data_IF_753236594723
#
_entry.id   IF_753236594723
#
_cell.length_a   1.000
_cell.length_b   1.000
_cell.length_c   1.000
_cell.angle_alpha   90.00
_cell.angle_beta   90.00
_cell.angle_gamma   90.00
#
_symmetry.space_group_name_H-M   'P 1'
#
loop_
_entity.id
_entity.type
_entity.pdbx_description
1 polymer ?
#
# COMPACT_ATOMS: atom_id res chain seq x y z
N UNK A 1 -21.19 -9.80 -3.81
CA UNK A 1 -22.31 -10.59 -4.70
C UNK A 1 -23.27 -9.45 -5.02
N UNK A 2 -23.45 -9.20 -5.69
CA UNK A 2 -24.87 -8.86 -6.64
C UNK A 2 -26.22 -9.71 -6.81
N UNK A 3 -27.17 -8.62 -6.25
CA UNK A 3 -28.69 -8.89 -5.87
C UNK A 3 -29.88 -8.40 -6.08
N UNK A 4 -31.15 -8.52 -6.87
CA UNK A 4 -31.62 -7.67 -7.11
C UNK A 4 -33.45 -8.35 -6.28
N UNK A 5 -33.45 -9.50 -6.00
CA UNK A 5 -34.48 -10.31 -5.56
C UNK A 5 -34.63 -10.62 -4.16
N UNK A 6 -35.97 -10.82 -3.40
CA UNK A 6 -35.63 -11.32 -2.84
C UNK A 6 -35.02 -12.92 -1.85
N UNK A 7 -34.89 -13.57 -2.81
CA UNK A 7 -33.75 -15.32 -3.15
C UNK A 7 -32.41 -14.92 -2.98
N UNK A 8 -32.01 -13.48 -3.51
CA UNK A 8 -30.29 -12.98 -2.87
C UNK A 8 -30.47 -12.87 -1.55
N UNK A 9 -31.44 -12.60 -0.62
CA UNK A 9 -31.03 -11.75 0.37
C UNK A 9 -30.36 -12.70 0.91
N UNK A 10 -30.64 -13.92 1.13
CA UNK A 10 -29.18 -15.03 2.10
C UNK A 10 -27.86 -14.85 1.58
N UNK A 11 -27.63 -14.65 0.23
CA UNK A 11 -26.28 -14.78 -0.59
C UNK A 11 -26.15 -13.42 -0.21
N UNK A 12 -26.87 -12.37 -0.51
CA UNK A 12 -25.89 -11.14 -0.19
C UNK A 12 -25.56 -11.03 1.57
N UNK A 13 -25.85 -11.63 2.32
CA UNK A 13 -25.72 -11.33 3.70
C UNK A 13 -24.94 -12.33 3.67
N UNK A 14 -24.70 -13.15 2.95
CA UNK A 14 -23.22 -14.08 3.51
C UNK A 14 -22.04 -13.76 2.78
N UNK A 15 -22.42 -13.01 1.96
CA UNK A 15 -21.05 -12.49 0.88
C UNK A 15 -20.22 -11.60 1.92
N UNK A 16 -18.85 -11.27 1.55
CA UNK A 16 -18.12 -10.38 2.30
C UNK A 16 -18.49 -8.76 2.02
N UNK A 17 -19.11 -9.04 0.91
CA UNK A 17 -20.05 -7.29 0.45
C UNK A 17 -21.00 -7.52 -0.25
N UNK A 18 -21.94 -7.87 0.71
CA UNK A 18 -23.48 -7.53 -0.78
C UNK A 18 -23.83 -6.35 -1.50
N UNK A 19 -24.55 -6.20 -2.38
CA UNK A 19 -24.56 -4.94 -3.59
C UNK A 19 -26.08 -5.06 -4.00
N UNK A 20 -26.68 -4.24 -3.80
CA UNK A 20 -28.24 -4.62 -4.10
C UNK A 20 -28.68 -3.28 -5.54
N UNK A 21 -28.85 -3.39 -6.84
CA UNK A 21 -29.04 -2.69 -7.64
C UNK A 21 -29.49 -1.67 -7.35
N UNK A 22 -30.18 -0.71 -8.24
CA UNK A 22 -30.80 0.07 -8.18
C UNK A 22 -32.15 -0.49 -7.94
N UNK A 23 -32.76 -0.88 -8.85
CA UNK A 23 -33.85 -1.52 -8.99
C UNK A 23 -34.45 -2.71 -8.16
N UNK A 24 -33.35 -3.07 -6.90
CA UNK A 24 -33.52 -4.40 -6.24
C UNK A 24 -34.82 -3.79 -5.53
N UNK A 25 -35.58 -5.30 -4.99
CA UNK A 25 -36.45 -5.25 -4.08
C UNK A 25 -35.78 -4.63 -2.86
N UNK A 26 -37.01 -4.39 -1.43
CA UNK A 26 -36.49 -3.81 -0.38
C UNK A 26 -35.77 -4.38 0.51
N UNK A 27 -36.03 -5.85 0.25
CA UNK A 27 -35.54 -7.15 0.61
C UNK A 27 -34.54 -7.42 0.74
N UNK A 28 -33.86 -7.24 -0.54
CA UNK A 28 -32.87 -7.10 -1.01
C UNK A 28 -31.91 -5.83 -0.78
N UNK A 29 -32.29 -5.05 -0.71
CA UNK A 29 -31.54 -3.39 -0.06
C UNK A 29 -31.37 -3.82 1.07
N UNK A 30 -31.89 -4.25 1.95
CA UNK A 30 -32.20 -4.63 3.41
C UNK A 30 -31.44 -5.65 3.56
N UNK A 31 -30.80 -6.10 3.00
CA UNK A 31 -29.86 -7.65 2.91
C UNK A 31 -28.42 -7.15 2.75
N UNK A 32 -28.63 -6.46 1.86
CA UNK A 32 -27.42 -5.61 1.58
C UNK A 32 -26.54 -4.98 2.25
N UNK A 33 -24.81 -4.71 2.03
CA UNK A 33 -24.27 -3.69 2.34
C UNK A 33 -23.91 -2.19 1.79
N UNK A 34 -23.85 -2.51 0.18
CA UNK A 34 -24.08 -1.25 -0.36
C UNK A 34 -24.98 -1.30 -1.40
N UNK A 35 -25.94 -0.12 -1.66
CA UNK A 35 -26.81 0.00 -2.36
C UNK A 35 -26.71 0.95 -3.41
N UNK A 36 -26.98 0.29 -4.99
CA UNK A 36 -26.48 1.43 -5.99
C UNK A 36 -27.60 2.28 -6.42
N UNK A 37 -27.74 3.33 -6.35
CA UNK A 37 -28.57 4.52 -6.52
C UNK A 37 -28.56 4.65 -8.03
N UNK A 38 -28.01 4.15 -9.11
CA UNK A 38 -27.43 3.96 -10.74
C UNK A 38 -27.36 2.83 -10.74
N UNK A 39 -28.10 2.38 -12.29
CA UNK A 39 -28.10 1.67 -12.92
C UNK A 39 -26.81 1.16 -13.37
N UNK A 40 -26.29 -0.40 -13.43
CA UNK A 40 -25.38 -0.67 -14.28
C UNK A 40 -23.41 -0.92 -13.37
N UNK A 41 -23.15 -1.97 -14.07
CA UNK A 41 -21.94 -2.70 -13.85
C UNK A 41 -20.95 -1.95 -13.46
N UNK A 42 -20.64 -0.66 -14.29
CA UNK A 42 -19.96 0.91 -14.44
C UNK A 42 -19.43 1.10 -12.69
N UNK A 43 -21.10 1.29 -12.54
CA UNK A 43 -20.81 1.66 -11.16
C UNK A 43 -20.55 1.26 -9.93
N UNK A 44 -20.46 -0.23 -9.63
CA UNK A 44 -19.91 -1.04 -8.84
C UNK A 44 -17.95 -0.42 -9.33
N UNK A 45 -17.58 -0.98 -10.89
CA UNK A 45 -16.00 -0.32 -10.92
C UNK A 45 -15.22 0.69 -10.15
N UNK A 46 -16.34 1.76 -10.56
CA UNK A 46 -16.18 3.30 -10.11
C UNK A 46 -16.27 3.03 -8.48
N UNK A 47 -17.23 2.68 -7.84
CA UNK A 47 -17.13 2.01 -6.58
C UNK A 47 -15.33 1.61 -5.80
N UNK A 48 -15.20 0.67 -6.41
CA UNK A 48 -14.05 -0.21 -6.03
C UNK A 48 -12.52 0.34 -6.08
N UNK A 49 -12.64 1.42 -7.28
CA UNK A 49 -11.88 2.04 -7.72
C UNK A 49 -11.75 3.06 -6.36
N UNK A 50 -12.67 3.76 -6.03
CA UNK A 50 -13.05 4.98 -4.97
C UNK A 50 -12.54 4.27 -3.73
N UNK A 51 -12.87 3.03 -3.50
CA UNK A 51 -12.73 2.32 -2.30
C UNK A 51 -11.30 1.68 -2.29
N UNK A 52 -10.62 1.76 -3.18
CA UNK A 52 -9.10 1.55 -3.18
C UNK A 52 -8.46 2.66 -3.16
N UNK A 53 -8.58 4.25 -3.42
CA UNK A 53 -8.22 5.30 -3.10
C UNK A 53 -8.53 6.07 -1.82
N UNK A 54 -9.42 5.38 -0.99
CA UNK A 54 -9.75 5.61 0.70
C UNK A 54 -9.24 4.93 1.73
N UNK A 55 -9.17 3.44 0.92
CA UNK A 55 -8.02 2.30 1.64
C UNK A 55 -6.42 2.86 1.67
N UNK A 56 -5.83 3.73 0.63
CA UNK A 56 -4.39 3.95 0.51
C UNK A 56 -4.51 5.50 1.30
N UNK A 57 -5.09 5.96 1.39
CA UNK A 57 -5.56 7.21 2.33
C UNK A 57 -5.11 6.73 3.66
N UNK A 58 -5.78 5.68 4.17
CA UNK A 58 -5.63 5.07 5.34
C UNK A 58 -4.52 4.35 5.92
N UNK A 59 -4.08 3.70 5.04
CA UNK A 59 -2.83 2.74 5.32
C UNK A 59 -1.64 3.96 5.09
N UNK A 60 -1.64 4.77 4.48
CA UNK A 60 -0.47 6.12 4.47
C UNK A 60 -0.53 6.61 5.98
N UNK A 61 -2.47 7.01 5.93
CA UNK A 61 -2.17 7.57 7.52
C UNK A 61 -1.47 6.95 8.88
N UNK A 62 -2.27 5.51 8.69
CA UNK A 62 -1.34 4.61 9.63
C UNK A 62 -0.34 4.24 9.75
N UNK A 63 0.59 4.23 8.39
CA UNK A 63 2.07 4.56 8.96
C UNK A 63 2.67 5.83 9.23
N UNK A 64 1.93 7.18 9.34
CA UNK A 64 2.13 7.93 9.51
C UNK A 64 2.81 8.46 11.00
N UNK A 65 0.85 7.44 11.76
CA UNK A 65 0.78 7.84 12.94
C UNK A 65 1.56 6.95 14.08
N UNK A 66 1.92 5.99 13.02
CA UNK A 66 2.75 4.79 13.69
C UNK A 66 4.48 5.48 14.07
N UNK A 67 4.50 6.50 12.91
CA UNK A 67 6.04 6.77 12.80
C UNK A 67 6.15 7.94 13.77
N UNK A 68 5.06 8.50 13.88
CA UNK A 68 5.64 9.77 15.16
C UNK A 68 5.50 9.48 16.13
N UNK A 69 4.58 8.95 16.80
CA UNK A 69 5.21 7.86 17.77
C UNK A 69 5.60 7.32 18.21
N UNK A 70 6.48 6.50 17.50
CA UNK A 70 8.24 6.32 17.64
C UNK A 70 9.02 7.33 17.45
N UNK A 71 8.51 8.13 16.70
CA UNK A 71 9.88 9.31 17.06
C UNK A 71 9.87 10.13 17.99
N UNK A 72 8.64 10.75 18.55
CA UNK A 72 8.60 11.25 19.88
C UNK A 72 8.57 10.82 20.68
N UNK A 73 8.02 9.19 20.96
CA UNK A 73 8.90 8.43 22.20
C UNK A 73 10.22 8.39 22.28
N UNK A 74 10.54 7.63 21.47
CA UNK A 74 11.96 7.45 20.72
C UNK A 74 13.03 8.82 20.71
N UNK A 75 12.55 9.77 20.36
CA UNK A 75 13.55 10.52 19.90
C UNK A 75 13.61 11.89 21.45
N UNK A 76 12.84 11.84 22.32
CA UNK A 76 12.54 12.50 23.59
C UNK A 76 13.28 11.65 24.48
N UNK A 77 12.66 10.43 24.56
CA UNK A 77 13.76 9.14 25.79
C UNK A 77 15.37 9.66 25.54
N UNK A 78 15.69 9.42 24.58
CA UNK A 78 16.92 9.29 24.20
C UNK A 78 17.45 10.50 24.74
N UNK A 79 17.37 11.86 24.19
CA UNK A 79 17.47 13.11 24.75
C UNK A 79 17.56 13.44 26.44
N UNK A 80 16.98 12.58 26.67
CA UNK A 80 16.71 12.98 28.56
C UNK A 80 17.50 11.93 28.91
N UNK A 81 17.90 10.53 28.60
CA UNK A 81 18.69 9.47 28.83
C UNK A 81 20.22 9.98 28.49
N UNK A 82 20.54 10.71 27.65
CA UNK A 82 22.31 11.09 27.55
C UNK A 82 22.21 12.17 28.07
N UNK A 83 21.34 13.21 27.76
CA UNK A 83 21.91 14.57 28.59
C UNK A 83 21.22 15.61 29.14
N UNK A 84 20.51 14.55 29.81
CA UNK A 84 19.02 14.57 31.39
C UNK A 84 18.58 15.88 31.15
N UNK A 85 17.89 16.53 29.57
CA UNK A 85 17.80 17.01 29.13
C UNK A 85 16.17 16.87 29.00
N UNK A 86 14.98 17.63 30.07
CA UNK A 86 13.71 17.38 29.65
C UNK A 86 12.81 18.96 28.83
N UNK A 87 12.25 18.01 27.92
CA UNK A 87 11.49 18.87 26.56
C UNK A 87 10.25 19.00 27.17
N UNK A 88 9.91 20.49 26.63
CA UNK A 88 8.51 20.88 27.79
C UNK A 88 7.38 20.45 26.71
N UNK A 89 6.25 19.78 27.93
CA UNK A 89 4.83 18.90 27.19
C UNK A 89 4.62 20.03 26.64
N UNK A 90 4.23 21.30 26.99
CA UNK A 90 3.41 22.21 26.62
C UNK A 90 3.70 22.49 24.98
N UNK A 91 5.33 21.85 24.58
CA UNK A 91 5.43 22.30 22.83
C UNK A 91 5.46 21.18 22.15
N UNK A 92 5.23 20.05 23.17
CA UNK A 92 4.89 18.53 21.93
C UNK A 92 2.88 18.51 21.75
N UNK A 93 2.59 19.58 22.99
CA UNK A 93 0.72 19.69 22.64
C UNK A 93 0.83 20.80 21.95
N UNK A 94 2.09 21.75 21.43
CA UNK A 94 1.88 22.63 20.34
C UNK A 94 1.56 21.63 19.26
N UNK A 95 2.56 20.57 18.77
CA UNK A 95 3.34 19.65 17.66
C UNK A 95 1.89 18.86 17.40
N UNK A 96 1.39 18.59 18.51
CA UNK A 96 -0.06 17.58 18.05
C UNK A 96 -1.00 18.40 17.42
N UNK A 97 -1.16 19.46 18.09
CA UNK A 97 -2.34 20.67 17.65
C UNK A 97 -2.24 21.00 16.24
N UNK A 98 -0.73 21.16 16.04
CA UNK A 98 -0.59 21.75 14.37
C UNK A 98 -0.17 20.61 13.44
N UNK A 99 -0.62 19.09 14.27
CA UNK A 99 -0.24 18.04 13.08
C UNK A 99 -1.81 17.70 13.17
N UNK A 100 -2.29 17.94 13.87
CA UNK A 100 -3.92 17.44 13.76
C UNK A 100 -4.66 18.40 12.74
N UNK A 101 -4.29 19.68 12.75
CA UNK A 101 -5.04 20.56 11.47
C UNK A 101 -4.82 20.41 10.25
N UNK A 102 -3.50 19.69 10.14
CA UNK A 102 -2.76 19.30 9.15
C UNK A 102 -3.38 17.58 8.38
N UNK A 103 -3.48 17.22 9.25
CA UNK A 103 -3.41 15.17 8.99
C UNK A 103 -5.28 15.85 8.83
N UNK A 104 -6.49 16.46 8.96
CA UNK A 104 -7.52 16.68 8.38
C UNK A 104 -7.82 16.82 7.22
N UNK A 105 -6.36 17.15 6.21
CA UNK A 105 -6.31 17.51 4.74
C UNK A 105 -6.05 16.26 4.19
N UNK A 106 -5.56 15.22 4.86
CA UNK A 106 -5.10 13.70 4.20
C UNK A 106 -6.67 13.36 3.85
N UNK A 107 -8.20 13.45 4.20
CA UNK A 107 -9.29 12.79 3.97
C UNK A 107 -9.31 13.01 2.34
N UNK A 108 -8.74 14.51 2.21
CA UNK A 108 -9.50 14.61 0.83
C UNK A 108 -7.80 15.05 -0.10
N UNK A 109 -6.97 14.48 -0.09
CA UNK A 109 -5.97 14.49 -0.38
C UNK A 109 -5.65 13.30 -1.88
N UNK A 110 -5.37 13.85 -3.24
CA UNK A 110 -5.46 12.80 -4.23
C UNK A 110 -4.48 11.96 -4.31
N UNK A 111 -4.76 10.63 -3.77
CA UNK A 111 -4.06 9.67 -3.80
C UNK A 111 -4.39 8.57 -4.67
N UNK A 112 -3.51 7.81 -5.81
CA UNK A 112 -3.47 7.10 -6.39
C UNK A 112 -4.07 5.27 -6.30
N UNK A 113 -5.12 5.13 -6.38
CA UNK A 113 -5.73 3.47 -6.23
C UNK A 113 -4.72 2.86 -6.37
N UNK A 114 -4.75 1.96 -5.88
CA UNK A 114 -3.91 0.54 -6.16
C UNK A 114 -4.43 -0.41 -7.42
N UNK A 115 -3.74 -0.82 -8.31
CA UNK A 115 -4.10 -1.51 -9.57
C UNK A 115 -4.59 -2.98 -8.65
N UNK A 116 -3.81 -3.55 -7.93
CA UNK A 116 -4.00 -5.32 -7.53
C UNK A 116 -5.21 -4.82 -5.95
N UNK A 117 -6.15 -5.35 -6.09
CA UNK A 117 -6.68 -5.85 -4.67
C UNK A 117 -5.62 -5.55 -3.40
N UNK A 118 -5.82 -4.58 -2.71
CA UNK A 118 -4.50 -4.88 -1.79
C UNK A 118 -5.43 -4.90 0.07
N UNK A 119 -4.68 -5.92 0.89
CA UNK A 119 -5.73 -5.98 1.97
C UNK A 119 -4.69 -4.86 2.98
N UNK A 120 -4.89 -5.58 4.60
CA UNK A 120 -4.55 -4.69 5.57
C UNK A 120 -3.28 -5.42 5.84
N UNK A 121 -2.36 -5.29 5.77
CA UNK A 121 -0.72 -6.03 6.15
C UNK A 121 -0.64 -5.24 7.04
N UNK A 122 -0.88 -5.72 8.31
CA UNK A 122 -0.59 -4.44 9.37
C UNK A 122 0.51 -4.58 9.83
N UNK A 123 1.82 -5.67 9.72
CA UNK A 123 2.81 -5.74 10.02
C UNK A 123 3.67 -4.99 9.00
N UNK A 124 3.02 -5.20 8.06
CA UNK A 124 4.04 -4.04 6.85
C UNK A 124 4.19 -2.99 7.19
N UNK A 125 2.91 -2.53 7.78
CA UNK A 125 2.41 -1.15 7.70
C UNK A 125 3.30 -0.48 9.10
N UNK A 126 3.58 -1.23 10.04
CA UNK A 126 4.28 -0.95 11.56
C UNK A 126 5.64 -1.05 11.28
N UNK A 127 6.15 -2.30 10.48
CA UNK A 127 7.76 -2.10 10.58
C UNK A 127 8.34 -0.53 9.28
N UNK A 128 7.24 -0.43 8.31
CA UNK A 128 7.51 0.72 7.55
C UNK A 128 7.09 2.34 8.81
N UNK A 129 6.30 1.97 9.89
CA UNK A 129 6.58 3.18 10.34
C UNK A 129 7.82 3.36 11.67
N UNK A 130 8.22 1.90 11.85
CA UNK A 130 8.71 2.16 13.00
C UNK A 130 10.51 2.39 12.67
N UNK A 131 10.74 1.98 11.31
CA UNK A 131 11.43 2.29 10.68
C UNK A 131 11.81 3.95 10.40
N UNK A 132 10.52 4.90 9.71
CA UNK A 132 10.91 5.83 10.10
C UNK A 132 10.65 6.57 11.31
N UNK A 133 10.07 6.33 12.35
CA UNK A 133 9.88 6.88 13.39
C UNK A 133 11.82 6.66 13.99
N UNK A 134 12.50 5.66 13.55
CA UNK A 134 13.43 5.20 14.41
C UNK A 134 14.12 6.59 14.03
N UNK A 135 14.58 6.15 12.46
CA UNK A 135 15.36 7.12 11.65
C UNK A 135 15.25 8.62 12.06
N UNK A 136 14.10 9.23 12.34
CA UNK A 136 13.64 11.04 12.55
C UNK A 136 14.27 10.78 13.97
N UNK A 137 13.82 9.51 14.74
CA UNK A 137 14.59 9.89 16.27
C UNK A 137 15.97 10.48 16.31
N UNK A 138 16.75 9.34 15.33
CA UNK A 138 18.33 9.49 15.32
C UNK A 138 18.77 10.65 15.21
N UNK A 139 17.78 11.11 13.88
CA UNK A 139 18.45 11.86 13.15
C UNK A 139 18.23 13.41 13.99
N UNK A 140 16.97 13.47 15.16
CA UNK A 140 16.50 14.55 16.24
C UNK A 140 17.58 14.44 17.33
N UNK A 141 18.50 13.78 17.24
CA UNK A 141 19.24 13.32 18.12
C UNK A 141 20.64 13.67 17.89
N UNK A 142 20.81 13.27 16.73
CA UNK A 142 22.00 13.92 15.66
C UNK A 142 22.34 15.44 15.91
N UNK A 143 20.79 16.09 15.60
CA UNK A 143 20.82 17.51 15.52
C UNK A 143 21.26 18.43 17.22
N UNK A 144 20.42 17.72 18.08
CA UNK A 144 20.56 18.04 19.31
C UNK A 144 22.20 17.61 19.96
N UNK A 145 22.52 17.06 19.60
CA UNK A 145 24.33 16.03 19.80
C UNK A 145 25.33 17.65 18.96
N UNK A 146 24.74 17.55 17.82
CA UNK A 146 25.48 18.87 17.03
C UNK A 146 25.06 20.42 17.43
N UNK A 147 24.14 20.47 18.12
CA UNK A 147 23.77 22.02 18.23
C UNK A 147 24.55 22.07 19.99
N UNK A 148 24.22 20.97 20.72
CA UNK A 148 24.67 20.88 22.17
C UNK A 148 26.39 20.84 22.52
N UNK A 149 26.79 20.18 21.71
CA UNK A 149 28.31 19.65 22.09
C UNK A 149 29.40 19.68 21.24
N UNK A 150 28.46 20.36 19.75
CA UNK A 150 30.07 20.68 18.59
C UNK A 150 29.76 22.24 18.36
N UNK A 151 30.65 22.89 18.22
CA UNK A 151 30.52 24.17 17.56
C UNK A 151 30.28 24.05 15.73
N UNK A 152 29.98 22.80 15.66
CA UNK A 152 29.07 22.38 13.66
C UNK A 152 28.97 23.73 13.05
N UNK A 153 27.57 24.26 14.15
CA UNK A 153 26.80 25.01 13.52
C UNK A 153 27.37 26.66 13.53
N UNK A 154 27.57 26.94 14.39
CA UNK A 154 28.54 28.21 14.59
C UNK A 154 29.97 28.28 13.69
N UNK A 155 30.19 27.21 13.19
CA UNK A 155 31.64 27.90 12.48
C UNK A 155 31.08 27.76 10.94
N UNK A 156 29.97 26.79 10.82
CA UNK A 156 30.23 26.55 9.36
C UNK A 156 28.74 27.66 8.47
N UNK A 157 27.70 28.10 9.64
CA UNK A 157 26.52 29.13 9.03
C UNK A 157 26.79 30.58 9.87
N UNK A 158 28.19 30.58 10.68
CA UNK A 158 28.06 32.15 11.60
C UNK A 158 26.96 32.39 12.46
N UNK A 159 26.15 31.66 13.03
CA UNK A 159 25.14 31.91 14.04
C UNK A 159 25.65 32.06 15.07
N UNK A 160 25.20 32.47 16.18
CA UNK A 160 25.19 32.61 17.48
C UNK A 160 25.10 31.27 18.29
N UNK A 161 26.54 31.34 18.79
CA UNK A 161 26.34 30.05 19.76
C UNK A 161 24.72 29.91 20.73
N UNK A 162 24.24 28.76 20.68
CA UNK A 162 23.20 28.39 21.50
C UNK A 162 23.84 27.31 22.88
N UNK A 163 25.39 27.41 22.95
CA UNK A 163 25.70 26.67 24.36
C UNK A 163 25.03 27.27 25.53
N UNK A 164 24.66 26.48 26.68
CA UNK A 164 24.12 26.72 27.83
C UNK A 164 23.00 27.29 27.78
N UNK A 165 22.40 27.84 27.22
CA UNK A 165 20.93 28.30 26.92
C UNK A 165 19.72 27.33 26.61
N UNK A 166 18.97 26.41 27.82
CA UNK A 166 18.22 25.29 27.62
C UNK A 166 16.96 25.59 26.31
N UNK A 167 16.76 26.77 27.05
CA UNK A 167 15.54 28.08 26.24
C UNK A 167 15.51 27.82 24.92
N UNK A 168 16.37 28.45 24.35
CA UNK A 168 16.84 28.58 22.78
C UNK A 168 16.81 27.40 22.26
N UNK A 169 17.79 26.36 22.85
CA UNK A 169 18.00 24.83 22.55
C UNK A 169 16.14 24.33 22.13
N UNK A 170 15.33 24.27 23.14
CA UNK A 170 14.26 23.84 23.49
C UNK A 170 13.21 24.48 22.07
N UNK A 171 13.02 25.24 21.54
CA UNK A 171 12.72 26.18 20.52
C UNK A 171 13.54 25.55 19.31
N UNK A 172 14.46 25.32 19.14
CA UNK A 172 15.18 24.96 17.97
C UNK A 172 14.78 23.48 17.83
N UNK A 173 14.64 22.90 18.55
CA UNK A 173 14.27 21.07 18.75
C UNK A 173 12.91 21.25 18.02
N UNK A 174 11.80 22.38 18.99
CA UNK A 174 10.50 22.22 18.54
C UNK A 174 10.43 22.82 17.34
N UNK A 175 11.00 23.03 16.59
CA UNK A 175 11.16 23.88 15.20
C UNK A 175 11.33 22.36 14.01
N UNK A 176 12.49 22.19 14.68
CA UNK A 176 13.40 20.76 13.73
C UNK A 176 12.16 19.57 13.75
N UNK A 177 11.59 19.22 15.28
CA UNK A 177 10.62 18.17 15.28
C UNK A 177 9.47 18.71 14.42
N UNK A 178 9.12 19.84 14.18
CA UNK A 178 7.44 20.44 13.98
C UNK A 178 7.98 20.51 11.99
N UNK A 179 8.72 20.86 11.69
CA UNK A 179 9.02 20.89 10.45
C UNK A 179 8.87 19.52 10.08
N UNK A 180 10.33 18.64 10.59
CA UNK A 180 10.32 17.00 10.07
C UNK A 180 8.86 16.10 9.92
N UNK A 181 8.04 16.22 10.93
CA UNK A 181 6.48 15.70 11.61
C UNK A 181 6.44 16.04 10.10
N UNK A 182 5.56 17.25 9.72
CA UNK A 182 4.68 17.19 8.74
C UNK A 182 5.11 17.10 7.61
N UNK A 183 6.54 17.24 7.70
CA UNK A 183 7.06 16.88 5.63
C UNK A 183 6.85 15.12 5.55
N UNK A 184 7.03 14.26 6.77
CA UNK A 184 6.90 13.06 6.48
C UNK A 184 5.56 12.43 6.08
N UNK A 185 4.17 13.76 6.14
CA UNK A 185 3.05 13.60 5.34
C UNK A 185 3.38 13.12 3.81
N UNK A 186 4.20 14.11 3.47
CA UNK A 186 5.06 14.04 1.80
C UNK A 186 5.18 12.59 1.32
N UNK A 187 6.55 12.23 2.34
CA UNK A 187 6.75 10.72 1.96
C UNK A 187 5.93 9.59 2.24
N UNK A 188 4.82 9.48 3.11
CA UNK A 188 4.19 8.61 3.33
C UNK A 188 3.02 8.24 2.61
N UNK A 189 2.43 9.34 1.86
CA UNK A 189 1.34 9.28 1.17
C UNK A 189 1.87 9.12 -0.51
N UNK A 190 3.31 9.19 -0.94
CA UNK A 190 3.29 8.68 -2.21
C UNK A 190 4.14 7.99 -2.10
N UNK A 191 3.96 6.84 -3.23
CA UNK A 191 4.30 5.65 -3.99
C UNK A 191 5.36 5.74 -4.70
N UNK A 192 5.84 6.80 -5.35
CA UNK A 192 6.91 6.71 -6.16
C UNK A 192 7.41 8.18 -5.40
N UNK A 193 8.89 8.77 -5.49
CA UNK A 193 9.21 9.97 -5.03
C UNK A 193 8.16 11.03 -4.89
N UNK A 194 8.35 11.36 -3.69
CA UNK A 194 7.34 12.42 -2.90
C UNK A 194 7.38 13.52 -4.15
N UNK A 195 8.11 13.98 -4.42
CA UNK A 195 8.77 14.84 -4.93
C UNK A 195 7.64 15.16 -7.08
N UNK A 196 7.36 13.42 -7.32
CA UNK A 196 7.15 13.11 -8.85
C UNK A 196 5.52 13.21 -7.98
N UNK A 197 5.28 12.80 -6.84
CA UNK A 197 3.70 12.51 -6.72
C UNK A 197 3.11 13.97 -5.92
N UNK A 198 2.16 14.57 -6.96
CA UNK A 198 1.60 16.55 -6.90
C UNK A 198 1.06 15.98 -5.76
N UNK A 199 1.10 16.79 -4.42
CA UNK A 199 -0.06 16.90 -3.05
C UNK A 199 -1.02 17.98 -3.67
N UNK A 200 -2.08 17.36 -2.86
CA UNK A 200 -3.69 18.45 -3.19
C UNK A 200 -3.12 19.95 -2.85
N UNK A 201 -3.59 20.40 -3.19
CA UNK A 201 -3.18 22.17 -2.72
C UNK A 201 -3.78 22.06 -0.93
N UNK A 202 -4.97 21.92 -0.72
CA UNK A 202 -5.33 21.99 0.56
C UNK A 202 -3.98 21.31 1.50
N UNK A 203 -3.49 20.21 1.38
CA UNK A 203 -2.10 19.37 2.08
C UNK A 203 -1.28 20.73 2.20
N UNK A 204 -0.45 21.13 0.73
CA UNK A 204 0.36 22.15 0.88
C UNK A 204 -0.11 23.54 1.76
N UNK A 205 -1.17 24.15 1.59
CA UNK A 205 -1.31 25.11 2.08
C UNK A 205 -1.25 24.92 3.69
N UNK A 206 -2.22 23.68 4.02
CA UNK A 206 -2.27 23.14 5.36
C UNK A 206 -0.93 23.78 6.26
N UNK A 207 0.15 22.59 5.26
CA UNK A 207 1.53 22.32 5.42
C UNK A 207 2.30 24.05 5.59
N UNK A 208 2.20 25.19 4.45
CA UNK A 208 2.88 26.27 4.64
C UNK A 208 2.31 26.57 5.93
N UNK A 209 0.81 27.01 6.15
CA UNK A 209 0.39 28.12 7.13
C UNK A 209 0.72 27.01 8.36
N UNK A 210 1.18 25.92 8.40
CA UNK A 210 1.21 25.22 9.88
C UNK A 210 2.99 25.40 10.46
N UNK A 211 3.68 25.17 9.44
CA UNK A 211 5.13 25.74 9.28
C UNK A 211 5.19 27.31 9.32
N UNK A 212 4.74 28.20 9.06
CA UNK A 212 4.70 29.59 9.22
C UNK A 212 4.58 29.88 10.92
N UNK A 213 3.60 29.29 11.30
CA UNK A 213 3.00 29.12 12.52
C UNK A 213 4.24 28.51 13.82
N UNK A 214 4.91 27.51 12.99
CA UNK A 214 5.54 26.75 13.78
C UNK A 214 7.10 27.74 13.88
N UNK A 215 7.05 27.99 12.68
CA UNK A 215 8.73 29.43 12.33
C UNK A 215 8.64 30.45 13.17
N UNK A 216 7.35 31.26 13.19
CA UNK A 216 7.31 31.96 14.21
C UNK A 216 7.52 31.81 15.74
N UNK A 217 6.60 31.00 15.94
CA UNK A 217 6.85 30.60 17.50
C UNK A 217 7.91 30.27 18.07
N UNK A 218 8.95 29.57 17.10
CA UNK A 218 10.24 29.30 17.38
C UNK A 218 11.61 30.66 17.28
N UNK A 219 11.25 31.31 16.74
CA UNK A 219 11.87 32.63 16.24
C UNK A 219 11.40 33.52 17.52
N UNK A 220 9.87 34.24 17.56
CA UNK A 220 9.54 35.09 18.41
C UNK A 220 9.16 34.73 20.16
N UNK A 221 9.08 33.38 20.16
CA UNK A 221 8.11 33.16 21.35
C UNK A 221 8.80 33.13 22.51
N UNK A 222 8.82 34.15 23.73
CA UNK A 222 9.39 34.33 25.21
C UNK A 222 8.08 34.02 26.16
N UNK A 223 8.05 32.34 25.94
CA UNK A 223 7.03 31.79 27.17
C UNK A 223 7.75 31.17 28.22
N UNK A 224 8.01 32.03 29.42
CA UNK A 224 8.65 31.38 31.04
C UNK A 224 8.24 30.45 31.01
N UNK A 225 6.13 30.02 31.52
CA UNK A 225 5.75 28.71 31.70
C UNK A 225 6.20 27.60 31.04
N UNK A 226 6.67 28.02 29.53
CA UNK A 226 7.02 26.88 28.48
C UNK A 226 8.61 26.37 28.56
N UNK A 227 9.50 27.24 28.98
CA UNK A 227 10.93 26.97 28.78
C UNK A 227 11.52 27.32 28.14
N UNK A 228 11.05 28.69 26.85
CA UNK A 228 11.17 28.89 25.56
C UNK A 228 11.29 30.23 25.34
N UNK A 229 12.51 30.17 24.21
CA UNK A 229 12.98 31.64 24.23
C UNK A 229 13.35 31.36 22.58
N UNK A 230 13.19 32.84 22.00
CA UNK A 230 13.19 33.02 20.56
C UNK A 230 14.59 33.08 20.32
N UNK A 231 14.83 31.66 19.26
CA UNK A 231 16.10 31.96 18.69
C UNK A 231 16.56 32.89 17.72
N UNK A 232 15.94 33.25 17.08
CA UNK A 232 16.15 34.12 15.73
C UNK A 232 15.90 33.66 14.61
N UNK A 233 15.94 34.48 13.48
CA UNK A 233 15.90 33.82 12.02
C UNK A 233 16.72 33.20 11.76
N UNK A 234 18.10 33.15 12.36
CA UNK A 234 19.51 32.67 11.46
C UNK A 234 19.31 31.28 11.58
N UNK A 235 18.99 30.85 13.44
CA UNK A 235 19.07 29.57 13.31
C UNK A 235 17.93 29.13 12.95
N UNK A 236 16.78 29.57 12.82
CA UNK A 236 15.35 29.15 12.22
C UNK A 236 15.75 28.52 10.64
N UNK A 237 16.73 29.21 9.46
CA UNK A 237 17.28 28.92 8.56
C UNK A 237 17.98 27.89 8.84
N UNK A 238 19.02 28.10 9.41
CA UNK A 238 19.92 26.45 9.57
C UNK A 238 19.15 25.26 10.42
N UNK A 239 17.65 25.35 11.08
CA UNK A 239 17.02 24.42 10.65
C UNK A 239 16.08 24.36 9.98
N UNK A 240 15.76 24.89 9.42
CA UNK A 240 15.13 24.87 8.10
C UNK A 240 16.12 23.88 6.71
N UNK A 241 17.36 24.55 6.56
CA UNK A 241 18.29 23.41 6.08
C UNK A 241 18.93 22.13 6.77
N UNK A 242 19.29 21.78 8.00
CA UNK A 242 19.03 20.96 8.41
C UNK A 242 17.96 19.89 8.42
N UNK A 243 16.36 20.58 8.34
CA UNK A 243 15.17 19.16 8.21
C UNK A 243 15.04 19.26 6.73
N UNK A 244 15.48 20.01 5.86
CA UNK A 244 15.06 19.79 4.44
C UNK A 244 16.33 18.64 3.70
N UNK A 245 17.56 18.34 4.44
CA UNK A 245 18.64 17.70 4.39
C UNK A 245 18.52 16.11 4.68
N UNK A 246 17.87 16.17 6.54
CA UNK A 246 16.91 15.15 6.71
C UNK A 246 15.65 14.50 6.14
N UNK A 247 15.38 15.05 5.08
CA UNK A 247 14.28 14.56 4.22
C UNK A 247 14.35 14.01 2.93
N UNK A 248 15.46 14.61 2.89
CA UNK A 248 15.72 13.85 0.97
C UNK A 248 16.26 12.34 1.57
N UNK A 249 16.57 11.57 2.19
CA UNK A 249 16.66 10.25 2.59
C UNK A 249 15.70 9.26 2.70
N UNK A 250 14.72 10.11 3.01
CA UNK A 250 13.36 8.88 3.92
C UNK A 250 12.70 8.62 2.52
N UNK A 251 12.61 9.22 1.26
CA UNK A 251 12.28 8.44 0.24
C UNK A 251 13.29 7.14 -0.28
N UNK A 252 14.36 7.38 0.04
CA UNK A 252 15.52 6.03 0.04
C UNK A 252 14.88 4.75 1.10
N UNK A 253 14.79 4.86 1.89
CA UNK A 253 14.03 4.64 3.10
C UNK A 253 12.98 3.58 2.51
N UNK A 254 11.86 4.47 2.16
CA UNK A 254 10.80 3.65 1.95
C UNK A 254 10.82 3.27 0.38
N UNK A 255 12.20 2.89 -0.74
CA UNK A 255 12.21 2.51 -1.26
C UNK A 255 12.90 0.68 -0.80
N UNK A 256 13.68 0.87 -0.32
CA UNK A 256 14.59 -0.47 0.96
C UNK A 256 13.33 -0.75 1.76
N UNK A 257 12.88 -0.46 2.33
CA UNK A 257 11.53 -0.96 3.14
C UNK A 257 10.84 -1.86 2.08
N UNK A 258 10.15 -1.10 1.22
CA UNK A 258 9.28 -2.32 -0.10
C UNK A 258 10.04 -3.11 -0.50
N UNK A 259 11.26 -2.90 -1.05
CA UNK A 259 12.25 -4.20 -1.83
C UNK A 259 12.18 -5.06 -0.85
N UNK A 260 12.67 -4.54 0.55
CA UNK A 260 12.74 -6.05 2.07
C UNK A 260 11.11 -6.74 2.39
N UNK A 261 10.29 -5.34 2.30
CA UNK A 261 9.03 -6.23 2.55
C UNK A 261 8.46 -7.39 1.35
N UNK A 262 9.13 -6.25 0.31
CA UNK A 262 7.81 -7.42 -0.97
C UNK A 262 8.44 -9.12 -1.41
N UNK A 263 9.46 -9.74 -0.60
CA UNK A 263 9.81 -11.04 -0.33
C UNK A 263 10.71 -11.20 -1.83
N UNK A 264 10.44 -10.34 -2.69
CA UNK A 264 11.44 -10.17 -4.52
C UNK A 264 12.75 -9.94 -3.98
N UNK A 265 13.17 -9.63 -2.62
CA UNK A 265 14.76 -9.39 -3.13
C UNK A 265 14.82 -10.51 -2.07
N UNK A 266 14.44 -11.51 -1.49
CA UNK A 266 15.11 -12.72 -1.07
C UNK A 266 15.08 -13.60 -2.13
N UNK A 267 13.81 -14.04 -2.83
CA UNK A 267 13.71 -14.44 -3.69
C UNK A 267 14.55 -14.21 -5.12
N UNK A 268 14.98 -12.56 -5.27
CA UNK A 268 16.33 -12.75 -6.38
C UNK A 268 17.47 -12.25 -5.62
N UNK A 269 17.67 -12.75 -4.44
CA UNK A 269 19.28 -12.97 -3.92
C UNK A 269 19.06 -14.82 -3.93
N UNK A 270 18.33 -15.89 -3.74
CA UNK A 270 18.14 -16.87 -3.96
C UNK A 270 17.90 -17.14 -5.54
N UNK A 271 17.28 -16.79 -6.31
CA UNK A 271 16.98 -16.91 -7.41
C UNK A 271 18.55 -16.16 -8.45
N UNK A 272 19.12 -14.75 -7.78
CA UNK A 272 20.41 -14.59 -8.64
C UNK A 272 21.54 -16.10 -8.56
N UNK A 273 21.77 -16.86 -7.88
CA UNK A 273 22.28 -18.10 -7.59
C UNK A 273 21.36 -18.98 -9.15
N UNK A 274 20.81 -18.71 -9.65
CA UNK A 274 19.88 -19.59 -10.34
C UNK A 274 19.64 -19.06 -12.25
N UNK A 275 19.47 -17.70 -12.17
CA UNK A 275 19.11 -17.16 -13.06
C UNK A 275 20.43 -16.18 -13.61
N UNK A 276 21.51 -16.77 -14.12
CA UNK A 276 22.39 -16.35 -14.98
C UNK A 276 21.77 -17.37 -16.68
N UNK A 277 20.75 -16.96 -17.04
CA UNK A 277 20.21 -17.09 -18.04
C UNK A 277 19.84 -16.06 -19.30
N UNK A 278 21.03 -15.41 -19.94
CA UNK A 278 20.74 -14.73 -21.26
C UNK A 278 19.71 -14.89 -22.21
N UNK A 279 18.90 -15.30 -21.23
CA UNK A 279 17.53 -15.43 -22.65
C UNK A 279 16.37 -14.32 -23.17
N UNK A 280 16.40 -13.17 -24.06
CA UNK A 280 15.89 -12.08 -24.10
C UNK A 280 14.14 -12.04 -23.84
N UNK A 281 14.19 -13.15 -24.40
CA UNK A 281 12.34 -13.23 -24.33
C UNK A 281 12.11 -15.23 -24.31
N UNK A 282 11.77 -14.62 -22.60
CA UNK A 282 11.33 -15.91 -22.08
C UNK A 282 10.05 -16.50 -22.50
N UNK A 283 9.48 -17.77 -22.68
CA UNK A 283 8.49 -18.51 -23.17
C UNK A 283 7.75 -17.96 -25.07
N UNK A 284 9.22 -17.17 -25.41
CA UNK A 284 8.49 -17.25 -26.79
C UNK A 284 8.95 -18.36 -27.77
N UNK A 285 10.02 -18.70 -27.60
CA UNK A 285 10.52 -20.21 -28.37
C UNK A 285 9.49 -21.32 -27.80
N UNK A 286 8.92 -21.28 -26.23
CA UNK A 286 8.42 -22.64 -26.04
C UNK A 286 6.64 -22.58 -26.19
N UNK A 287 6.05 -21.05 -26.71
CA UNK A 287 4.99 -21.19 -27.22
C UNK A 287 4.87 -21.54 -29.01
N UNK A 288 6.18 -21.31 -29.45
CA UNK A 288 6.37 -21.81 -30.68
C UNK A 288 6.79 -23.22 -30.90
N UNK A 289 7.66 -23.48 -30.40
CA UNK A 289 7.62 -25.09 -30.66
C UNK A 289 6.15 -26.24 -29.89
N UNK A 290 5.33 -25.44 -28.59
CA UNK A 290 4.23 -26.01 -28.67
C UNK A 290 3.22 -25.81 -29.47
N UNK A 291 3.24 -24.63 -30.32
CA UNK A 291 2.30 -24.06 -31.41
C UNK A 291 2.78 -25.27 -32.76
N UNK A 292 3.67 -25.49 -32.79
CA UNK A 292 4.36 -26.18 -33.96
C UNK A 292 4.29 -28.12 -33.38
N UNK A 293 4.14 -28.10 -32.42
CA UNK A 293 3.78 -29.45 -31.71
C UNK A 293 2.67 -30.02 -31.78
N UNK A 294 1.66 -28.59 -31.39
CA UNK A 294 -0.10 -29.14 -31.62
C UNK A 294 -0.45 -28.57 -33.39
N UNK A 295 0.31 -28.27 -33.86
CA UNK A 295 -0.21 -28.23 -35.52
C UNK A 295 0.33 -29.58 -36.06
N UNK A 296 1.52 -30.25 -35.47
CA UNK A 296 1.83 -31.71 -36.19
C UNK A 296 1.00 -32.64 -35.30
N UNK A 297 0.36 -32.39 -34.61
CA UNK A 297 -0.73 -33.47 -34.14
C UNK A 297 -1.74 -33.57 -34.70
N UNK A 298 -2.28 -32.95 -35.02
CA UNK A 298 -3.97 -32.04 -35.57
C UNK A 298 -3.42 -32.46 -36.82
N UNK A 299 -2.23 -33.16 -37.99
CA UNK A 299 -1.95 -33.59 -38.78
C UNK A 299 -1.76 -35.40 -38.72
N UNK A 300 -1.86 -35.78 -37.36
CA UNK A 300 -1.93 -37.23 -37.40
C UNK A 300 -0.14 -37.86 -37.14
N UNK A 301 0.54 -36.92 -37.14
CA UNK A 301 1.98 -37.35 -37.40
C UNK A 301 2.96 -37.43 -35.95
N UNK A 302 3.28 -39.27 -35.52
CA UNK A 302 3.72 -39.56 -34.48
C UNK A 302 4.61 -38.45 -34.61
N UNK A 303 5.52 -38.09 -33.28
CA UNK A 303 6.73 -37.69 -33.23
C UNK A 303 7.86 -39.24 -32.75
N UNK A 304 9.17 -38.75 -33.23
CA UNK A 304 9.91 -40.05 -32.67
C UNK A 304 10.40 -39.62 -31.20
N UNK A 305 10.83 -40.75 -30.19
CA UNK A 305 11.05 -40.38 -28.72
C UNK A 305 12.36 -40.19 -28.69
N UNK A 306 13.31 -38.99 -28.58
CA UNK A 306 14.44 -38.49 -28.53
C UNK A 306 14.95 -39.00 -26.96
N UNK A 307 15.79 -40.28 -26.77
CA UNK A 307 16.28 -40.55 -25.25
C UNK A 307 17.79 -39.44 -25.26
N UNK A 308 17.65 -38.61 -24.44
CA UNK A 308 18.64 -38.03 -23.90
C UNK A 308 18.68 -36.80 -23.61
N UNK A 309 18.27 -35.80 -22.40
CA UNK A 309 19.15 -35.06 -22.00
C UNK A 309 18.14 -34.94 -20.28
N UNK A 310 19.53 -35.12 -19.16
CA UNK A 310 19.03 -35.51 -17.96
C UNK A 310 18.82 -34.13 -17.19
N UNK A 311 17.92 -33.38 -16.82
CA UNK A 311 17.24 -32.87 -15.89
C UNK A 311 16.11 -32.16 -16.02
N UNK A 312 15.03 -32.79 -16.75
CA UNK A 312 13.45 -32.11 -16.76
C UNK A 312 12.55 -32.51 -16.36
N UNK A 313 12.62 -34.38 -15.62
CA UNK A 313 12.09 -35.26 -15.82
C UNK A 313 10.99 -34.95 -14.61
N UNK A 314 11.07 -33.83 -13.49
CA UNK A 314 10.30 -33.51 -12.40
C UNK A 314 8.92 -32.86 -12.76
N UNK A 315 9.05 -31.81 -13.86
CA UNK A 315 8.27 -30.69 -14.10
C UNK A 315 7.33 -31.72 -15.29
N UNK A 316 7.61 -31.95 -16.39
CA UNK A 316 7.16 -32.70 -17.39
C UNK A 316 5.57 -33.97 -17.19
N UNK A 317 5.98 -34.10 -15.90
CA UNK A 317 5.67 -35.60 -15.09
C UNK A 317 4.17 -35.15 -14.46
N UNK A 318 4.08 -33.73 -13.50
CA UNK A 318 3.19 -33.37 -12.49
C UNK A 318 2.11 -32.77 -13.03
N UNK A 319 2.54 -32.07 -14.45
CA UNK A 319 1.60 -31.25 -15.44
C UNK A 319 1.07 -32.63 -16.47
N UNK A 320 1.76 -33.77 -16.93
CA UNK A 320 0.99 -34.71 -17.43
C UNK A 320 0.10 -35.38 -16.60
N UNK A 321 0.37 -35.37 -15.48
CA UNK A 321 -0.73 -36.35 -14.52
C UNK A 321 -1.67 -35.51 -14.19
N UNK A 322 -1.54 -33.91 -13.72
CA UNK A 322 -2.85 -33.42 -14.00
C UNK A 322 -3.23 -33.30 -15.00
N UNK A 323 -2.77 -33.09 -16.57
CA UNK A 323 -3.91 -33.24 -17.83
C UNK A 323 -4.72 -34.33 -17.88
N UNK A 324 -3.70 -35.72 -17.18
CA UNK A 324 -4.41 -36.92 -17.34
C UNK A 324 -5.90 -36.87 -16.50
N UNK A 325 -5.12 -36.71 -14.83
CA UNK A 325 -6.47 -36.59 -14.27
C UNK A 325 -7.57 -35.74 -14.32
N UNK A 326 -7.57 -34.25 -15.41
CA UNK A 326 -8.47 -33.75 -15.21
C UNK A 326 -9.44 -34.21 -16.87
N UNK A 327 -8.65 -34.95 -17.76
CA UNK A 327 -9.09 -35.59 -18.85
C UNK A 327 -9.95 -36.93 -18.13
N UNK A 328 -9.63 -37.80 -17.16
CA UNK A 328 -10.40 -38.60 -16.61
C UNK A 328 -11.74 -38.03 -15.65
N UNK A 329 -11.36 -37.12 -15.48
CA UNK A 329 -12.58 -35.82 -14.31
C UNK A 329 -13.63 -35.77 -15.28
N UNK A 330 -13.33 -35.09 -16.89
CA UNK A 330 -14.45 -34.86 -18.18
C UNK A 330 -14.64 -35.67 -18.58
N UNK A 331 -14.26 -36.90 -18.74
CA UNK A 331 -14.58 -38.44 -19.24
C UNK A 331 -15.62 -39.08 -18.31
N UNK A 332 -15.62 -39.05 -16.97
CA UNK A 332 -16.30 -39.11 -15.81
C UNK A 332 -17.70 -38.37 -15.53
N UNK A 333 -17.52 -36.97 -15.66
CA UNK A 333 -18.09 -36.45 -16.00
C UNK A 333 -19.55 -36.52 -17.51
N UNK A 334 -18.64 -36.86 -18.44
CA UNK A 334 -19.92 -37.21 -19.94
C UNK A 334 -20.73 -38.42 -19.52
N UNK A 335 -19.89 -39.41 -18.84
CA UNK A 335 -20.87 -40.74 -18.85
C UNK A 335 -21.76 -40.61 -17.46
N UNK A 336 -21.59 -39.84 -16.67
CA UNK A 336 -22.37 -39.34 -15.89
C UNK A 336 -23.54 -38.97 -16.47
N UNK A 337 -23.25 -37.99 -17.18
CA UNK A 337 -24.37 -37.48 -18.18
C UNK A 337 -25.29 -38.23 -19.14
N UNK A 338 -24.56 -39.25 -19.60
CA UNK A 338 -25.25 -40.05 -20.54
C UNK A 338 -25.83 -41.11 -19.59
N UNK A 339 -25.61 -41.49 -18.26
CA UNK A 339 -26.26 -42.23 -17.53
C UNK A 339 -27.70 -41.45 -16.51
N UNK A 340 -27.93 -40.31 -17.15
CA UNK A 340 -29.15 -39.62 -16.40
C UNK A 340 -29.79 -40.25 -17.21
N UNK A 341 -30.96 -40.36 -17.11
CA UNK A 341 -32.40 -40.19 -17.50
C UNK A 341 -32.81 -38.73 -18.44
N UNK A 342 -32.29 -37.92 -18.41
CA UNK A 342 -32.19 -36.50 -19.11
C UNK A 342 -31.14 -36.52 -20.45
N UNK A 343 -30.45 -36.70 -19.72
CA UNK A 343 -29.07 -37.22 -20.58
C UNK A 343 -28.81 -38.28 -21.87
N UNK A 344 -29.73 -39.14 -21.62
CA UNK A 344 -30.20 -40.22 -22.76
C UNK A 344 -31.46 -39.43 -24.02
N UNK A 345 -32.44 -39.34 -23.15
CA UNK A 345 -33.57 -38.06 -23.58
C UNK A 345 -32.63 -37.12 -24.77
N UNK A 346 -31.85 -36.14 -24.28
CA UNK A 346 -31.10 -35.21 -25.17
C UNK A 346 -30.53 -35.66 -26.57
N UNK A 347 -29.22 -36.96 -25.64
CA UNK A 347 -28.60 -38.16 -27.43
C UNK A 347 -29.69 -38.64 -28.01
N UNK A 348 -30.74 -38.80 -27.28
CA UNK A 348 -31.80 -39.62 -28.72
C UNK A 348 -32.14 -38.58 -29.62
N UNK A 349 -32.85 -37.57 -28.78
CA UNK A 349 -33.33 -36.25 -29.34
C UNK A 349 -32.02 -35.72 -30.67
N UNK A 350 -30.94 -35.54 -30.19
CA UNK A 350 -29.95 -35.03 -31.13
C UNK A 350 -29.43 -36.09 -31.91
N UNK A 351 -29.75 -37.33 -31.88
CA UNK A 351 -29.58 -38.43 -33.19
C UNK A 351 -30.76 -38.53 -33.77
N UNK A 352 -31.91 -37.89 -33.71
CA UNK A 352 -33.02 -38.03 -34.12
C UNK A 352 -32.99 -36.40 -35.35
N UNK A 353 -32.10 -35.53 -35.38
CA UNK A 353 -31.98 -34.60 -35.38
C UNK A 353 -33.09 -33.05 -35.74
N UNK A 354 -34.10 -33.75 -33.95
CA UNK A 354 -34.84 -33.00 -33.61
C UNK A 354 -34.26 -31.77 -32.45
N UNK A 355 -34.89 -30.35 -32.56
CA UNK A 355 -34.50 -29.39 -32.12
C UNK A 355 -35.11 -29.21 -31.10
N UNK A 356 -34.34 -28.85 -30.08
CA UNK A 356 -34.89 -29.35 -28.45
C UNK A 356 -35.37 -27.51 -28.09
N UNK A 357 -35.14 -26.29 -28.53
CA UNK A 357 -35.41 -25.26 -28.01
C UNK A 357 -37.01 -24.72 -28.27
N UNK A 358 -38.03 -25.49 -28.56
CA UNK A 358 -39.07 -25.28 -28.74
C UNK A 358 -40.12 -26.17 -27.57
N UNK A 359 -39.42 -26.97 -27.14
CA UNK A 359 -40.00 -28.01 -26.23
C UNK A 359 -40.38 -27.14 -24.84
N UNK A 360 -41.82 -26.43 -24.91
CA UNK A 360 -42.33 -25.85 -23.83
C UNK A 360 -42.34 -26.98 -22.41
N UNK A 361 -41.29 -27.16 -21.54
CA UNK A 361 -41.62 -27.49 -19.93
C UNK A 361 -42.75 -26.71 -19.17
N UNK A 362 -43.56 -26.94 -19.00
CA UNK A 362 -44.77 -26.79 -18.22
C UNK A 362 -44.92 -28.37 -17.88
N UNK A 363 -44.23 -28.04 -16.27
CA UNK A 363 -44.79 -28.93 -15.59
C UNK A 363 -43.81 -28.89 -14.15
N UNK A 364 -44.99 -28.13 -13.20
CA UNK A 364 -45.21 -28.19 -11.72
C UNK A 364 -45.53 -30.20 -11.43
N UNK A 365 -44.16 -30.30 -10.85
CA UNK A 365 -44.73 -30.53 -9.44
C UNK A 365 -43.03 -30.45 -8.37
#
# INVERSE_FOLDING_TARGET
MTGDGVNDAPALKKADIGIAVADATDAARSASDIVLTEPGLSVIISAVLTSRSIFQRMKNYTIYAVSITIRIVLGFMLIALIWKFDFSPFMILVIAILNDGTIMTISKDRVKPSPHPDSWKLNEIFVTGVVYGSYLAVMTVIFFWAMRSTDFFTNTFHVRSLHGNRDEMMSALYLQVSIISQALIFVTRSRSWCFAERPGYLLCFAFVLAQIVATLLAVYANLGFAHIRGVGWGWAGVIWLYSVVTFLPLDLFKFGIRYALSGKAWDTLFEHKIAFTTKKDYGREEREAQWATAQRTLHGLQTPELAGILNERSSYRELSEIAEQAKRRAEVARLRELSTLKGQMESVVKLKGLDIEGIQQHYTV
#
